data_IF_593853815521
#
_entry.id   IF_593853815521
#
_cell.length_a   1.000
_cell.length_b   1.000
_cell.length_c   1.000
_cell.angle_alpha   90.00
_cell.angle_beta   90.00
_cell.angle_gamma   90.00
#
_symmetry.space_group_name_H-M   'P 1'
#
loop_
_entity.id
_entity.type
_entity.pdbx_description
1 polymer ?
#
# COMPACT_ATOMS: atom_id res chain seq x y z
N UNK A 1 -4.92 -15.07 -9.64
CA UNK A 1 -4.29 -13.71 -9.90
C UNK A 1 -2.75 -13.97 -10.30
N UNK A 2 -1.59 -14.14 -9.15
CA UNK A 2 -0.89 -14.32 -9.24
C UNK A 2 0.20 -15.52 -10.22
N UNK A 3 -0.74 -16.33 -10.52
CA UNK A 3 -0.61 -16.82 -12.30
C UNK A 3 -0.65 -16.19 -13.63
N UNK A 4 -1.64 -15.08 -13.62
CA UNK A 4 -1.79 -14.65 -14.68
C UNK A 4 -0.91 -13.32 -14.74
N UNK A 5 -0.20 -12.94 -13.58
CA UNK A 5 0.89 -12.01 -13.35
C UNK A 5 2.37 -12.38 -13.97
N UNK A 6 2.17 -13.54 -12.81
CA UNK A 6 3.68 -14.23 -13.67
C UNK A 6 3.89 -14.77 -14.76
N UNK A 7 2.90 -14.98 -15.36
CA UNK A 7 2.64 -15.37 -17.20
C UNK A 7 2.97 -13.72 -18.06
N UNK A 8 2.53 -12.88 -17.37
CA UNK A 8 2.64 -11.33 -17.89
C UNK A 8 3.83 -11.06 -17.85
N UNK A 9 4.72 -10.98 -16.68
CA UNK A 9 5.73 -10.88 -16.38
C UNK A 9 7.18 -11.61 -17.31
N UNK A 10 7.04 -12.78 -17.54
CA UNK A 10 7.50 -13.60 -18.45
C UNK A 10 7.73 -12.94 -19.94
N UNK A 11 6.30 -12.31 -20.14
CA UNK A 11 6.08 -11.64 -21.39
C UNK A 11 6.19 -9.99 -21.48
N UNK A 12 6.82 -9.48 -20.22
CA UNK A 12 7.24 -7.65 -20.07
C UNK A 12 7.75 -7.80 -21.24
N UNK A 13 8.94 -7.36 -21.71
CA UNK A 13 9.75 -6.97 -22.70
C UNK A 13 8.90 -7.19 -23.87
N UNK A 14 7.64 -7.45 -24.38
CA UNK A 14 6.93 -7.05 -25.74
C UNK A 14 5.78 -6.01 -25.04
N UNK A 15 5.34 -6.11 -23.72
CA UNK A 15 4.53 -5.30 -22.97
C UNK A 15 5.03 -3.72 -22.67
N UNK A 16 6.24 -3.54 -22.20
CA UNK A 16 6.88 -2.56 -21.99
C UNK A 16 6.88 -1.49 -23.15
N UNK A 17 7.25 -1.79 -24.47
CA UNK A 17 7.40 -1.59 -25.36
C UNK A 17 6.02 -0.70 -25.79
N UNK A 18 4.58 -0.85 -25.22
CA UNK A 18 3.19 -0.75 -25.73
C UNK A 18 2.65 0.28 -24.45
N UNK A 19 3.75 0.25 -23.21
CA UNK A 19 3.14 1.06 -22.02
C UNK A 19 4.33 2.36 -22.10
N UNK A 20 3.26 3.42 -23.02
CA UNK A 20 4.68 4.67 -22.74
C UNK A 20 4.54 4.99 -21.52
N UNK A 21 5.77 5.79 -20.78
CA UNK A 21 6.30 6.13 -19.68
C UNK A 21 4.53 7.27 -19.25
N UNK A 22 4.51 7.70 -19.88
CA UNK A 22 2.96 9.02 -19.86
C UNK A 22 1.89 7.81 -19.06
N UNK A 23 1.87 6.62 -19.92
CA UNK A 23 0.19 5.51 -19.19
C UNK A 23 0.81 5.23 -17.53
N UNK A 24 1.76 5.11 -17.17
CA UNK A 24 2.26 4.62 -16.13
C UNK A 24 2.12 5.55 -15.23
N UNK A 25 2.83 6.88 -15.48
CA UNK A 25 2.44 7.84 -14.38
C UNK A 25 0.96 8.34 -14.39
N UNK A 26 -0.12 8.27 -15.38
CA UNK A 26 -1.18 8.69 -15.31
C UNK A 26 -1.78 7.50 -14.24
N UNK A 27 -1.57 6.66 -14.58
CA UNK A 27 -2.01 4.66 -13.36
C UNK A 27 -1.41 5.46 -12.43
N UNK A 28 -0.73 5.70 -11.90
CA UNK A 28 -0.27 5.84 -10.09
C UNK A 28 -0.61 7.32 -10.08
N UNK A 29 -0.64 8.16 -10.51
CA UNK A 29 -1.51 9.51 -10.48
C UNK A 29 -2.96 9.08 -9.84
N UNK A 30 -3.72 8.15 -11.13
CA UNK A 30 -5.15 8.03 -10.78
C UNK A 30 -5.21 7.20 -9.69
N UNK A 31 -4.60 5.98 -8.86
CA UNK A 31 -4.01 5.20 -7.92
C UNK A 31 -4.52 6.19 -6.55
N UNK A 32 -3.45 7.16 -6.40
CA UNK A 32 -3.06 8.04 -5.78
C UNK A 32 -4.04 9.08 -5.35
N UNK A 33 -5.27 9.40 -6.25
CA UNK A 33 -6.08 10.12 -6.10
C UNK A 33 -7.62 9.00 -5.65
N UNK A 34 -7.14 7.78 -5.71
CA UNK A 34 -8.35 7.15 -5.47
C UNK A 34 -7.80 6.38 -3.66
N UNK A 35 -7.21 6.29 -3.60
CA UNK A 35 -6.81 6.47 -2.42
C UNK A 35 -6.81 7.67 -1.49
N UNK A 36 -7.32 8.65 -2.13
CA UNK A 36 -7.20 10.43 -0.95
C UNK A 36 -8.78 9.58 0.11
N UNK A 37 -9.87 9.21 -0.60
CA UNK A 37 -10.79 8.87 0.68
C UNK A 37 -10.36 8.21 1.76
N UNK A 38 -9.59 6.97 1.54
CA UNK A 38 -8.89 5.60 1.91
C UNK A 38 -8.68 6.79 3.28
N UNK A 39 -7.53 7.23 2.82
CA UNK A 39 -6.81 7.92 3.86
C UNK A 39 -7.28 9.00 4.70
N UNK A 40 -8.08 9.52 4.09
CA UNK A 40 -9.37 10.51 5.30
C UNK A 40 -9.96 9.79 5.65
N UNK A 41 -10.54 9.07 5.65
CA UNK A 41 -11.26 8.02 6.70
C UNK A 41 -10.68 7.54 7.98
N UNK A 42 -9.42 6.48 7.08
CA UNK A 42 -7.92 6.14 8.24
C UNK A 42 -7.65 8.00 8.83
N UNK A 43 -7.49 8.52 8.93
CA UNK A 43 -7.23 9.85 9.33
C UNK A 43 -8.04 9.92 10.18
N UNK A 44 -9.60 9.88 9.93
CA UNK A 44 -10.38 10.11 11.34
C UNK A 44 -11.03 8.88 12.02
N UNK A 45 -10.14 8.10 12.02
CA UNK A 45 -10.65 6.66 13.00
C UNK A 45 -10.57 5.41 12.60
N UNK A 46 -11.31 5.36 10.90
CA UNK A 46 -11.68 4.33 10.44
C UNK A 46 -13.21 4.43 10.05
N UNK A 47 -13.34 3.83 8.84
CA UNK A 47 -14.87 3.88 8.84
C UNK A 47 -15.92 2.98 9.72
N UNK A 48 -16.93 3.26 10.35
CA UNK A 48 -17.92 2.15 11.05
C UNK A 48 -17.31 2.35 12.90
N UNK A 49 -16.17 3.45 12.68
CA UNK A 49 -15.25 3.70 14.86
C UNK A 49 -16.46 4.13 15.06
N UNK A 50 -17.19 4.23 16.32
CA UNK A 50 -18.11 5.00 17.37
C UNK A 50 -17.21 6.44 17.44
N UNK A 51 -15.66 6.31 17.20
CA UNK A 51 -15.22 7.53 17.19
C UNK A 51 -14.72 8.44 16.32
N UNK A 52 -15.67 7.68 15.15
CA UNK A 52 -15.12 8.43 13.57
C UNK A 52 -15.19 10.20 14.13
N UNK A 53 -14.48 10.34 13.35
CA UNK A 53 -14.07 12.20 13.14
C UNK A 53 -14.08 13.00 14.62
N UNK A 54 -13.70 12.01 15.65
CA UNK A 54 -13.15 12.92 17.34
C UNK A 54 -12.23 13.35 16.53
N UNK A 55 -12.09 14.58 18.38
CA UNK A 55 -10.71 15.23 18.05
C UNK A 55 -9.38 14.44 18.12
N UNK A 56 -9.74 13.27 19.05
CA UNK A 56 -8.46 12.62 19.17
C UNK A 56 -7.76 12.09 17.68
N UNK A 57 -8.38 11.54 17.31
CA UNK A 57 -8.25 10.92 15.85
C UNK A 57 -7.49 12.08 15.28
N UNK A 58 -7.86 13.07 14.83
CA UNK A 58 -7.27 14.05 14.25
C UNK A 58 -5.88 14.77 14.97
N UNK A 59 -5.89 14.46 16.49
CA UNK A 59 -4.39 14.68 16.89
C UNK A 59 -4.02 13.69 16.79
N UNK A 60 -4.10 12.55 16.59
CA UNK A 60 -2.98 11.36 16.44
C UNK A 60 -2.27 10.93 15.22
N UNK A 61 -3.54 11.43 13.93
CA UNK A 61 -3.48 11.86 12.51
C UNK A 61 -2.61 12.51 12.98
N UNK A 62 -2.79 14.29 12.94
CA UNK A 62 -1.66 15.25 12.30
C UNK A 62 -0.33 15.03 12.91
N UNK A 63 -0.16 14.27 14.22
CA UNK A 63 1.43 14.30 14.89
C UNK A 63 1.84 13.07 13.56
N UNK A 64 0.91 11.95 13.87
CA UNK A 64 1.77 10.69 12.78
C UNK A 64 2.19 11.53 11.53
N UNK A 65 1.00 12.25 10.77
CA UNK A 65 2.05 12.81 9.37
C UNK A 65 2.49 13.55 9.65
N UNK A 66 2.62 14.76 10.39
CA UNK A 66 3.60 15.47 10.89
C UNK A 66 5.30 14.90 11.18
N UNK A 67 5.42 13.93 11.76
CA UNK A 67 6.46 12.87 12.42
C UNK A 67 6.86 12.08 11.10
N UNK A 68 6.31 11.88 10.44
CA UNK A 68 6.57 11.49 8.89
C UNK A 68 7.36 12.68 8.24
N UNK A 69 6.97 13.06 7.72
CA UNK A 69 7.12 14.66 7.11
C UNK A 69 8.42 15.31 7.39
N UNK A 70 8.52 14.99 8.79
CA UNK A 70 9.31 15.82 9.54
C UNK A 70 10.91 14.66 9.19
N UNK A 71 10.55 13.64 9.39
CA UNK A 71 11.70 12.45 9.39
C UNK A 71 11.70 12.62 7.88
N UNK A 72 11.10 12.01 7.13
CA UNK A 72 11.29 12.72 5.47
C UNK A 72 12.86 13.85 4.86
N UNK A 73 12.25 15.06 5.72
CA UNK A 73 12.57 16.50 5.09
C UNK A 73 13.93 16.28 5.74
N UNK A 74 13.85 16.06 7.03
CA UNK A 74 14.96 16.11 7.92
C UNK A 74 16.13 15.12 8.11
N UNK A 75 15.89 14.11 8.04
CA UNK A 75 16.37 12.71 7.76
C UNK A 75 17.35 12.47 6.81
N UNK A 76 18.65 11.41 7.08
CA UNK A 76 19.19 11.55 5.79
C UNK A 76 19.24 10.07 5.71
N UNK A 77 20.14 9.79 4.35
CA UNK A 77 20.25 8.11 4.08
C UNK A 77 19.22 7.37 4.61
N UNK A 78 19.13 5.92 5.40
CA UNK A 78 18.13 4.99 5.73
C UNK A 78 17.47 5.66 6.69
N UNK A 79 17.41 5.98 7.54
CA UNK A 79 16.18 6.76 8.80
C UNK A 79 15.02 7.45 7.45
N UNK A 80 15.72 8.24 6.47
CA UNK A 80 14.85 8.78 5.55
C UNK A 80 13.62 7.74 4.75
N UNK A 81 14.60 6.62 4.17
CA UNK A 81 13.36 5.45 3.54
C UNK A 81 12.89 4.62 4.89
N UNK A 82 12.91 4.98 5.80
CA UNK A 82 11.99 4.57 7.59
C UNK A 82 11.05 5.67 7.57
N UNK A 83 10.76 6.72 7.09
CA UNK A 83 9.92 7.95 7.24
C UNK A 83 8.80 7.68 7.75
N UNK A 84 7.78 6.55 6.98
CA UNK A 84 6.66 5.57 7.23
C UNK A 84 6.45 4.93 8.70
N UNK A 85 7.56 4.23 8.59
CA UNK A 85 7.93 3.45 9.99
C UNK A 85 7.85 4.62 11.40
N UNK A 86 8.70 5.13 10.85
CA UNK A 86 9.19 6.25 12.07
C UNK A 86 7.79 7.13 12.21
N UNK A 87 7.25 7.44 11.72
CA UNK A 87 5.82 8.21 11.73
C UNK A 87 4.28 6.31 12.23
N UNK A 88 4.36 5.60 11.67
CA UNK A 88 3.86 4.79 12.67
C UNK A 88 4.23 4.69 14.04
N UNK A 89 5.33 4.60 14.28
CA UNK A 89 5.92 3.99 15.58
C UNK A 89 5.41 5.29 16.44
N UNK A 90 5.49 6.76 16.08
CA UNK A 90 5.03 7.49 16.58
C UNK A 90 3.94 8.01 16.74
N UNK A 91 3.06 7.97 15.87
CA UNK A 91 1.42 8.03 16.35
C UNK A 91 1.25 6.33 17.08
N UNK A 92 1.38 5.57 17.10
CA UNK A 92 1.02 4.13 17.63
C UNK A 92 1.47 4.59 19.17
N UNK A 93 2.53 4.90 19.57
CA UNK A 93 2.89 5.49 21.14
C UNK A 93 1.96 6.78 21.67
N UNK A 94 1.55 7.91 20.55
CA UNK A 94 1.09 8.65 21.45
C UNK A 94 -0.62 7.58 21.62
N UNK A 95 -1.12 7.04 20.22
CA UNK A 95 -2.21 6.32 20.30
C UNK A 95 -2.40 5.47 21.92
N UNK A 96 -1.18 4.68 22.22
CA UNK A 96 -1.77 3.91 23.51
C UNK A 96 -1.49 5.31 24.84
N UNK A 97 -0.80 6.66 24.64
CA UNK A 97 -1.06 7.14 25.99
C UNK A 97 -2.15 8.16 26.20
N UNK A 98 -2.97 8.21 25.16
CA UNK A 98 -4.25 8.86 24.83
C UNK A 98 -5.25 7.45 25.26
N UNK A 99 -4.91 6.22 25.62
CA UNK A 99 -5.62 4.59 25.59
C UNK A 99 -6.96 5.10 24.65
N UNK A 100 -6.33 4.92 22.99
CA UNK A 100 -7.59 4.39 22.30
C UNK A 100 -6.94 3.22 21.84
N UNK A 101 -6.31 2.58 21.99
CA UNK A 101 -5.52 1.16 21.90
C UNK A 101 -6.25 0.08 23.14
N UNK A 102 -6.98 -0.70 22.29
CA UNK A 102 -7.69 -1.53 22.89
C UNK A 102 -6.84 -3.17 22.91
N UNK A 103 -6.30 -3.14 23.94
CA UNK A 103 -5.51 -4.49 24.51
C UNK A 103 -6.24 -5.59 24.58
N UNK A 104 -7.78 -5.53 24.79
CA UNK A 104 -8.45 -6.91 25.25
C UNK A 104 -8.69 -7.71 24.47
N UNK A 105 -8.55 -7.86 22.76
CA UNK A 105 -8.61 -8.20 22.15
C UNK A 105 -7.34 -9.25 21.70
N UNK A 106 -5.88 -9.00 22.06
CA UNK A 106 -4.85 -10.07 22.09
C UNK A 106 -4.90 -10.95 22.94
N UNK A 107 -5.92 -11.14 24.15
CA UNK A 107 -5.66 -11.85 25.30
C UNK A 107 -6.23 -13.12 24.94
N UNK A 108 -6.76 -13.44 23.95
CA UNK A 108 -7.79 -14.45 23.40
C UNK A 108 -7.15 -15.35 22.47
N UNK A 109 -5.67 -14.74 21.47
CA UNK A 109 -4.71 -14.89 20.42
C UNK A 109 -4.23 -16.40 20.66
N UNK A 110 -4.09 -17.43 19.72
CA UNK A 110 -2.65 -18.07 19.98
C UNK A 110 -1.44 -17.24 19.32
N UNK A 111 -0.46 -17.60 20.01
CA UNK A 111 0.77 -17.07 19.54
C UNK A 111 1.07 -17.77 18.46
N UNK A 112 1.56 -18.98 18.21
CA UNK A 112 1.61 -19.18 16.97
C UNK A 112 -0.22 -19.76 16.61
N UNK A 113 -0.40 -19.48 15.39
CA UNK A 113 -1.21 -20.76 14.89
C UNK A 113 -1.26 -20.69 13.05
N UNK A 114 -1.19 -21.86 13.20
CA UNK A 114 -1.13 -22.27 11.63
C UNK A 114 -1.89 -21.97 11.06
N UNK A 115 -1.47 -21.41 9.44
CA UNK A 115 -2.49 -20.88 8.66
C UNK A 115 -3.60 -22.64 7.87
N UNK A 116 -4.63 -22.25 7.50
CA UNK A 116 -5.38 -23.33 7.36
C UNK A 116 -5.31 -23.04 5.93
N UNK A 117 -4.71 -24.20 5.42
CA UNK A 117 -4.79 -24.50 3.64
C UNK A 117 -6.29 -24.61 2.95
N UNK A 118 -6.73 -23.35 2.19
CA UNK A 118 -7.75 -23.67 1.82
C UNK A 118 -9.10 -23.75 2.53
N UNK A 119 -9.21 -22.76 3.17
CA UNK A 119 -10.54 -22.36 4.76
C UNK A 119 -11.89 -22.35 3.33
N UNK A 120 -11.61 -21.69 2.33
CA UNK A 120 -13.03 -22.13 1.55
C UNK A 120 -12.67 -23.04 0.03
N UNK A 121 -13.82 -23.43 -0.15
CA UNK A 121 -14.02 -24.50 -1.74
C UNK A 121 -13.96 -23.13 -2.68
N UNK A 122 -12.56 -23.74 -3.62
CA UNK A 122 -12.66 -22.93 -4.32
C UNK A 122 -14.02 -23.02 -6.02
N UNK A 123 -14.65 -21.97 -6.09
CA UNK A 123 -15.35 -22.27 -7.01
C UNK A 123 -14.76 -21.32 -8.02
N UNK A 124 -15.07 -21.77 -9.70
CA UNK A 124 -14.77 -21.42 -10.64
C UNK A 124 -16.58 -20.57 -11.24
N UNK A 125 -15.78 -18.96 -11.20
CA UNK A 125 -17.11 -18.17 -12.10
C UNK A 125 -16.68 -17.67 -12.99
N UNK A 126 -16.40 -18.09 -14.18
CA UNK A 126 -15.80 -17.04 -15.40
C UNK A 126 -16.46 -15.63 -15.34
N UNK A 127 -17.39 -15.22 -14.94
CA UNK A 127 -17.27 -13.62 -14.88
C UNK A 127 -16.38 -12.96 -13.38
N UNK A 128 -16.06 -13.43 -12.43
CA UNK A 128 -15.36 -13.54 -11.08
C UNK A 128 -13.97 -13.61 -11.91
N UNK A 129 -13.36 -14.75 -12.68
CA UNK A 129 -12.15 -14.71 -13.14
C UNK A 129 -11.72 -13.54 -13.85
N UNK A 130 -12.37 -13.17 -15.09
CA UNK A 130 -12.57 -12.21 -15.91
C UNK A 130 -12.68 -10.78 -15.41
N UNK A 131 -12.71 -10.21 -14.34
CA UNK A 131 -13.05 -8.68 -13.59
C UNK A 131 -11.67 -9.35 -13.05
N UNK A 132 -11.36 -10.12 -12.07
CA UNK A 132 -9.97 -10.26 -11.45
C UNK A 132 -8.73 -10.51 -12.52
N UNK A 133 -9.16 -10.75 -14.04
CA UNK A 133 -7.94 -10.75 -14.48
C UNK A 133 -7.51 -9.43 -15.11
N UNK A 134 -8.85 -8.82 -15.55
CA UNK A 134 -8.64 -7.67 -15.57
C UNK A 134 -8.26 -6.35 -14.41
N UNK A 135 -8.38 -6.67 -13.34
CA UNK A 135 -7.30 -6.13 -12.24
C UNK A 135 -6.18 -6.53 -12.69
N UNK A 136 -5.88 -7.53 -12.61
CA UNK A 136 -4.26 -7.64 -12.73
C UNK A 136 -3.48 -7.51 -13.40
N UNK A 137 -4.09 -6.98 -14.82
CA UNK A 137 -3.56 -6.33 -16.08
C UNK A 137 -3.22 -4.59 -15.61
N UNK A 138 -3.80 -4.04 -14.98
CA UNK A 138 -3.49 -3.22 -14.36
C UNK A 138 -2.89 -2.87 -13.23
N UNK A 139 -2.42 -3.80 -12.80
CA UNK A 139 -1.30 -4.04 -11.40
C UNK A 139 -0.44 -4.47 -12.45
N UNK A 140 -0.37 -5.50 -13.20
CA UNK A 140 1.04 -5.37 -14.00
C UNK A 140 1.42 -4.15 -14.40
N UNK A 141 0.60 -3.19 -15.10
CA UNK A 141 1.47 -1.99 -15.45
C UNK A 141 1.75 -1.08 -14.00
N UNK A 142 1.32 -0.94 -13.43
CA UNK A 142 1.80 -0.24 -11.85
C UNK A 142 3.12 -0.84 -11.75
N UNK A 143 3.05 -2.12 -11.74
CA UNK A 143 4.61 -2.95 -11.04
C UNK A 143 5.40 -2.74 -12.23
N UNK A 144 5.36 -2.26 -13.88
CA UNK A 144 6.00 -1.82 -14.63
C UNK A 144 6.29 -0.53 -14.06
N UNK A 145 5.42 0.42 -14.19
CA UNK A 145 5.43 1.89 -13.78
C UNK A 145 6.46 1.97 -12.66
N UNK A 146 6.08 1.88 -11.74
CA UNK A 146 6.64 1.89 -10.07
C UNK A 146 8.25 0.86 -10.31
N UNK A 147 8.62 0.10 -11.11
CA UNK A 147 10.04 -0.56 -11.39
C UNK A 147 11.05 0.30 -12.12
N UNK A 148 10.18 0.49 -13.34
CA UNK A 148 10.41 2.22 -14.44
C UNK A 148 11.21 2.96 -13.16
N UNK A 149 10.36 3.40 -12.60
CA UNK A 149 10.56 4.85 -11.09
C UNK A 149 12.18 4.52 -10.88
N UNK A 150 11.95 3.11 -9.96
CA UNK A 150 12.57 2.81 -9.60
C UNK A 150 14.45 2.53 -10.47
N UNK A 151 14.16 2.31 -11.30
CA UNK A 151 15.26 2.01 -12.23
C UNK A 151 16.25 3.24 -12.47
N UNK A 152 15.04 4.34 -13.22
CA UNK A 152 15.83 5.63 -13.50
C UNK A 152 16.13 6.07 -12.21
N UNK A 153 15.22 6.51 -10.97
CA UNK A 153 15.16 7.26 -9.97
C UNK A 153 16.45 6.92 -9.03
N UNK A 154 16.68 5.26 -8.89
CA UNK A 154 18.26 5.43 -7.88
C UNK A 154 19.08 4.47 -8.76
N UNK A 155 18.56 3.67 -10.05
CA UNK A 155 20.24 3.22 -10.40
C UNK A 155 20.10 3.89 -11.84
N UNK A 156 19.83 5.13 -11.89
CA UNK A 156 20.40 6.23 -12.74
C UNK A 156 20.22 4.96 -14.21
N UNK A 157 19.99 4.26 -14.15
CA UNK A 157 19.75 3.06 -15.75
C UNK A 157 18.10 3.23 -16.17
N UNK A 158 17.83 3.20 -17.96
CA UNK A 158 16.73 2.70 -17.90
C UNK A 158 16.81 1.69 -18.30
N UNK A 159 15.84 1.09 -17.82
CA UNK A 159 15.23 -0.26 -17.75
C UNK A 159 14.95 -1.14 -19.45
N UNK A 160 15.14 -0.10 -20.17
CA UNK A 160 14.88 -0.69 -21.84
C UNK A 160 16.18 -1.09 -21.81
N UNK A 161 17.49 -0.98 -21.79
CA UNK A 161 18.51 -0.60 -22.16
C UNK A 161 19.07 -2.42 -21.95
N UNK A 162 18.58 -3.46 -21.38
CA UNK A 162 18.71 -4.66 -21.68
C UNK A 162 18.08 -5.88 -22.05
#
# INVERSE_FOLDING_TARGET
GGLVEGVLGLFVKYWIKLIPHVVSATVVTAIGFSLLPIGANSFAGGMGSPDFGSLNNWIVGSVTLLACLLCQVFAKGFLRSLSVLVGLIVGYILACFMGMVDFSGLSGLAVVSMPRLMPFTPEFNIGAILSVVAVYLVSATETIGDTSALCNGALNRDPETK
#
